data_IF_704466542123
#
_entry.id   IF_704466542123
#
_cell.length_a   1.000
_cell.length_b   1.000
_cell.length_c   1.000
_cell.angle_alpha   90.00
_cell.angle_beta   90.00
_cell.angle_gamma   90.00
#
_symmetry.space_group_name_H-M   'P 1'
#
loop_
_entity.id
_entity.type
_entity.pdbx_description
1 polymer ?
#
# COMPACT_ATOMS: atom_id res chain seq x y z
N UNK A 1 18.11 20.12 15.76
CA UNK A 1 16.76 20.01 15.20
C UNK A 1 15.72 21.14 15.48
N UNK A 2 15.55 21.60 14.12
CA UNK A 2 14.91 22.53 14.33
C UNK A 2 13.21 22.48 15.17
N UNK A 3 12.64 23.03 16.20
CA UNK A 3 11.87 23.28 17.32
C UNK A 3 10.49 23.39 16.09
N UNK A 4 10.47 23.73 15.11
CA UNK A 4 9.55 24.04 13.99
C UNK A 4 8.70 22.29 13.58
N UNK A 5 10.15 21.97 12.91
CA UNK A 5 9.89 20.36 12.60
C UNK A 5 9.63 19.80 13.68
N UNK A 6 9.64 20.11 14.66
CA UNK A 6 9.59 18.98 16.20
C UNK A 6 7.78 19.19 16.17
N UNK A 7 7.53 20.33 16.54
CA UNK A 7 6.18 20.45 16.37
C UNK A 7 5.60 20.35 15.50
N UNK A 8 5.42 20.36 14.09
CA UNK A 8 4.85 19.74 13.04
C UNK A 8 4.77 18.20 12.69
N UNK A 9 5.69 17.73 13.58
CA UNK A 9 5.96 16.40 13.22
C UNK A 9 4.76 15.81 14.77
N UNK A 10 4.83 16.14 16.07
CA UNK A 10 3.98 16.16 16.80
C UNK A 10 2.58 16.28 16.50
N UNK A 11 2.69 17.87 15.91
CA UNK A 11 0.72 17.39 15.30
C UNK A 11 0.29 16.38 14.17
N UNK A 12 1.63 16.18 13.48
CA UNK A 12 0.97 15.22 12.45
C UNK A 12 0.36 14.20 13.30
N UNK A 13 1.37 13.46 14.42
CA UNK A 13 0.78 11.89 14.96
C UNK A 13 -0.40 12.37 15.53
N UNK A 14 -0.49 13.29 16.38
CA UNK A 14 -1.68 13.95 17.05
C UNK A 14 -2.91 13.70 16.21
N UNK A 15 -2.88 14.39 15.03
CA UNK A 15 -4.24 14.44 13.73
C UNK A 15 -4.36 13.08 13.78
N UNK A 16 -3.12 12.10 13.43
CA UNK A 16 -3.39 10.72 13.00
C UNK A 16 -4.25 9.88 13.84
N UNK A 17 -3.97 10.20 15.21
CA UNK A 17 -4.26 9.45 16.29
C UNK A 17 -5.96 9.81 15.98
N UNK A 18 -6.24 10.60 16.08
CA UNK A 18 -7.50 11.74 16.56
C UNK A 18 -8.60 11.01 14.98
N UNK A 19 -7.65 10.41 14.12
CA UNK A 19 -8.64 9.98 13.15
C UNK A 19 -8.23 8.45 12.87
N UNK A 20 -8.43 7.70 14.05
CA UNK A 20 -7.96 6.13 14.65
C UNK A 20 -6.74 5.94 13.58
N UNK A 21 -5.79 6.65 13.78
CA UNK A 21 -4.18 6.22 13.52
C UNK A 21 -4.02 5.53 12.12
N UNK A 22 -4.36 5.59 11.21
CA UNK A 22 -4.83 5.66 9.22
C UNK A 22 -3.03 5.70 9.48
N UNK A 23 -2.15 5.99 9.37
CA UNK A 23 -0.68 6.16 9.03
C UNK A 23 -0.06 5.47 10.40
N UNK A 24 -0.20 5.28 11.62
CA UNK A 24 0.57 5.06 12.35
C UNK A 24 0.66 3.41 12.49
N UNK A 25 -0.47 3.00 12.29
CA UNK A 25 -1.30 1.41 12.30
C UNK A 25 0.19 0.91 11.57
N UNK A 26 -0.03 1.23 9.74
CA UNK A 26 0.96 0.74 8.72
C UNK A 26 2.04 1.19 9.48
N UNK A 27 2.32 1.96 10.10
CA UNK A 27 4.02 3.02 10.25
C UNK A 27 4.69 1.92 11.31
N UNK A 28 4.02 1.63 12.50
CA UNK A 28 4.40 0.49 13.16
C UNK A 28 4.19 -0.90 12.66
N UNK A 29 3.60 -1.55 12.01
CA UNK A 29 3.68 -2.62 11.23
C UNK A 29 5.50 -2.82 10.42
N UNK A 30 5.21 -1.47 9.64
CA UNK A 30 6.39 -1.46 8.75
C UNK A 30 7.80 -1.52 10.03
N UNK A 31 8.03 -1.19 10.77
CA UNK A 31 8.97 -0.48 11.85
C UNK A 31 9.05 -2.67 12.60
N UNK A 32 7.65 -3.04 12.70
CA UNK A 32 7.92 -4.32 13.66
C UNK A 32 8.62 -4.84 12.32
N UNK A 33 8.05 -5.13 10.64
CA UNK A 33 8.79 -6.11 9.79
C UNK A 33 10.18 -5.87 9.85
N UNK A 34 10.94 -4.77 9.64
CA UNK A 34 12.16 -4.04 9.91
C UNK A 34 12.84 -4.27 10.80
N UNK A 35 12.35 -4.77 11.98
CA UNK A 35 13.10 -4.71 13.29
C UNK A 35 12.94 -6.29 13.62
N UNK A 36 12.52 -7.09 13.28
CA UNK A 36 11.82 -8.86 13.93
C UNK A 36 12.82 -9.29 13.45
N UNK A 37 12.76 -10.49 14.05
CA UNK A 37 13.42 -11.93 13.30
C UNK A 37 12.95 -12.41 12.49
N UNK A 38 13.48 -12.97 11.75
CA UNK A 38 13.05 -13.76 10.26
C UNK A 38 12.00 -14.59 10.61
N UNK A 39 12.15 -15.54 11.57
CA UNK A 39 10.69 -16.29 12.46
C UNK A 39 9.59 -15.31 12.12
N UNK A 40 9.55 -14.05 12.82
CA UNK A 40 8.91 -13.72 13.53
C UNK A 40 7.89 -12.66 11.93
N UNK A 41 8.75 -12.05 11.70
CA UNK A 41 8.33 -11.12 10.43
C UNK A 41 7.58 -12.18 9.65
N UNK A 42 8.39 -13.46 8.63
CA UNK A 42 7.92 -14.49 8.08
C UNK A 42 6.25 -14.74 8.48
N UNK A 43 6.26 -15.30 9.47
CA UNK A 43 4.51 -15.59 9.82
C UNK A 43 3.96 -14.05 9.68
N UNK A 44 3.59 -12.84 9.59
CA UNK A 44 2.99 -11.68 9.53
C UNK A 44 3.00 -11.63 7.80
N UNK A 45 4.07 -11.82 7.04
CA UNK A 45 4.43 -11.76 5.89
C UNK A 45 3.30 -12.47 4.97
N UNK A 46 3.42 -13.85 5.82
CA UNK A 46 2.66 -14.91 5.41
C UNK A 46 1.63 -15.05 5.24
N UNK A 47 0.73 -14.06 6.78
CA UNK A 47 -0.58 -14.20 6.55
C UNK A 47 -1.01 -12.87 5.89
N UNK A 48 -0.67 -11.59 5.37
CA UNK A 48 -0.65 -10.81 4.80
C UNK A 48 -0.97 -11.01 3.44
N UNK A 49 0.18 -11.99 3.06
CA UNK A 49 0.23 -12.55 1.52
C UNK A 49 -1.36 -13.51 1.53
N UNK A 50 -1.15 -14.69 2.56
CA UNK A 50 -2.50 -15.23 2.19
C UNK A 50 -3.80 -14.88 2.05
N UNK A 51 -3.85 -13.07 2.68
CA UNK A 51 -4.88 -12.38 3.00
C UNK A 51 -5.08 -11.59 1.56
N UNK A 52 -4.07 -11.16 1.21
CA UNK A 52 -4.34 -10.41 -0.03
C UNK A 52 -4.49 -11.55 -1.52
N UNK A 53 -4.14 -13.07 -1.71
CA UNK A 53 -4.30 -13.60 -2.79
C UNK A 53 -5.96 -14.00 -2.64
N UNK A 54 -6.50 -14.79 -0.88
CA UNK A 54 -8.03 -14.69 -1.20
C UNK A 54 -8.64 -13.25 -1.45
N UNK A 55 -8.00 -12.41 -0.92
CA UNK A 55 -9.17 -11.12 -1.34
C UNK A 55 -9.04 -10.78 -2.94
N UNK A 56 -7.91 -11.09 -3.54
CA UNK A 56 -8.01 -10.85 -4.82
C UNK A 56 -9.05 -12.27 -5.81
N UNK A 57 -8.42 -13.18 -5.37
CA UNK A 57 -9.70 -14.43 -6.10
C UNK A 57 -10.71 -14.10 -5.83
N UNK A 58 -11.64 -13.71 -4.61
CA UNK A 58 -13.31 -13.37 -4.31
C UNK A 58 -13.61 -12.09 -4.80
N UNK A 59 -12.32 -11.42 -5.28
CA UNK A 59 -13.26 -10.09 -5.79
C UNK A 59 -12.46 -9.85 -6.99
N UNK A 60 -12.31 -10.11 -7.65
CA UNK A 60 -11.41 -10.16 -8.87
C UNK A 60 -12.03 -11.25 -9.84
N UNK A 61 -12.60 -10.56 -10.90
CA UNK A 61 -12.93 -11.68 -11.93
C UNK A 61 -12.13 -12.65 -12.93
N UNK A 62 -10.77 -12.01 -12.75
CA UNK A 62 -9.63 -12.56 -13.44
C UNK A 62 -8.92 -14.03 -12.52
N UNK A 63 -9.10 -13.50 -11.28
CA UNK A 63 -8.77 -14.53 -10.38
C UNK A 63 -9.49 -15.68 -9.96
N UNK A 64 -11.12 -15.48 -10.36
CA UNK A 64 -12.15 -16.12 -9.68
C UNK A 64 -12.42 -18.00 -10.28
N UNK A 65 -11.51 -18.21 -11.26
CA UNK A 65 -11.52 -19.26 -11.32
C UNK A 65 -10.02 -20.21 -11.17
N UNK A 66 -9.07 -19.28 -10.36
CA UNK A 66 -8.40 -20.22 -9.16
C UNK A 66 -8.78 -20.89 -8.09
N UNK A 67 -9.84 -22.07 -8.15
CA UNK A 67 -9.99 -22.63 -6.87
C UNK A 67 -9.31 -23.42 -6.21
N UNK A 68 -8.98 -23.64 -5.05
CA UNK A 68 -8.22 -24.00 -3.99
C UNK A 68 -6.81 -23.63 -3.80
N UNK A 69 -6.51 -22.52 -4.75
CA UNK A 69 -5.40 -22.34 -4.81
C UNK A 69 -5.26 -21.21 -3.20
N UNK A 70 -4.07 -21.55 -2.56
CA UNK A 70 -3.45 -20.64 -1.12
C UNK A 70 -1.76 -20.37 -1.40
N UNK A 71 -1.37 -20.43 -2.21
CA UNK A 71 -0.35 -20.30 -2.58
C UNK A 71 0.18 -19.48 -3.95
N UNK A 72 1.21 -18.39 -3.61
CA UNK A 72 1.60 -16.82 -5.28
C UNK A 72 2.05 -17.91 -6.21
N UNK A 73 2.55 -18.74 -6.16
CA UNK A 73 3.13 -19.86 -7.19
C UNK A 73 1.85 -20.07 -8.35
N UNK A 74 0.82 -20.13 -8.06
CA UNK A 74 -0.74 -21.11 -8.90
C UNK A 74 -0.88 -19.50 -9.45
N UNK A 75 -0.52 -18.46 -9.12
CA UNK A 75 -0.95 -17.60 -9.68
C UNK A 75 -0.40 -16.78 -11.16
N UNK A 76 -1.22 -16.63 -12.11
CA UNK A 76 -0.72 -15.86 -13.31
C UNK A 76 0.59 -14.94 -13.16
N UNK A 77 1.88 -15.23 -13.59
CA UNK A 77 2.51 -13.59 -13.71
C UNK A 77 2.24 -12.71 -14.72
N UNK A 78 2.00 -11.47 -14.50
CA UNK A 78 1.44 -10.61 -14.62
C UNK A 78 2.48 -9.88 -15.40
N UNK A 79 2.15 -9.15 -16.77
CA UNK A 79 2.95 -8.29 -17.28
C UNK A 79 2.00 -7.28 -17.43
N UNK A 80 2.69 -5.93 -18.07
CA UNK A 80 1.75 -4.57 -18.96
C UNK A 80 0.83 -5.07 -19.43
N UNK A 81 1.23 -5.71 -20.63
CA UNK A 81 0.34 -5.91 -22.15
C UNK A 81 -0.65 -6.82 -21.39
N UNK A 82 0.08 -7.94 -20.62
CA UNK A 82 -1.40 -8.80 -20.34
C UNK A 82 -2.70 -7.71 -18.99
N UNK A 83 -1.92 -7.44 -18.51
CA UNK A 83 -2.68 -6.47 -17.54
C UNK A 83 -3.54 -5.95 -17.70
N UNK A 84 -3.10 -4.70 -19.14
CA UNK A 84 -4.20 -3.33 -19.72
C UNK A 84 -4.99 -4.34 -20.47
N UNK A 85 -5.21 -5.48 -21.34
CA UNK A 85 -5.65 -6.66 -22.12
C UNK A 85 -6.60 -7.20 -21.05
N UNK A 86 -6.81 -7.03 -19.62
CA UNK A 86 -7.70 -7.77 -18.62
C UNK A 86 -7.71 -6.70 -17.36
N UNK A 87 -8.01 -5.23 -18.03
CA UNK A 87 -8.29 -4.28 -17.22
C UNK A 87 -8.95 -4.28 -16.04
N UNK A 88 -10.12 -4.69 -16.96
CA UNK A 88 -11.67 -4.60 -16.17
C UNK A 88 -11.53 -5.87 -15.39
N UNK A 89 -11.21 -6.96 -15.85
CA UNK A 89 -11.46 -8.05 -15.07
C UNK A 89 -10.45 -8.08 -13.60
N UNK A 90 -9.38 -7.39 -14.15
CA UNK A 90 -8.86 -7.34 -12.59
C UNK A 90 -9.05 -6.45 -11.86
N UNK A 91 -9.68 -5.41 -12.47
CA UNK A 91 -9.97 -4.57 -11.14
C UNK A 91 -11.20 -5.10 -10.38
N UNK A 92 -11.17 -4.50 -8.86
CA UNK A 92 -12.30 -4.96 -8.17
C UNK A 92 -13.48 -3.78 -7.67
N UNK A 93 -14.95 -3.99 -7.53
CA UNK A 93 -15.53 -2.66 -7.33
C UNK A 93 -15.04 -1.92 -6.42
N UNK A 94 -15.21 -0.39 -6.69
CA UNK A 94 -14.66 0.29 -5.53
C UNK A 94 -15.72 0.50 -4.33
N UNK A 95 -16.60 -0.53 -4.80
CA UNK A 95 -18.06 -0.27 -3.39
C UNK A 95 -17.49 -1.67 -2.29
N UNK A 96 -16.45 -2.22 -3.41
CA UNK A 96 -16.21 -3.90 -2.07
C UNK A 96 -14.90 -3.21 -1.69
N UNK A 97 -14.31 -2.54 -1.89
CA UNK A 97 -12.98 -1.84 -1.27
C UNK A 97 -12.52 -1.84 0.19
N UNK A 98 -12.09 -2.67 1.20
CA UNK A 98 -12.52 -2.20 2.99
C UNK A 98 -11.96 -0.72 2.86
N UNK A 99 -12.27 -0.32 3.80
CA UNK A 99 -12.15 1.46 4.23
C UNK A 99 -11.96 2.08 2.89
N UNK A 100 -12.12 2.12 2.05
CA UNK A 100 -12.38 3.29 0.83
C UNK A 100 -12.91 4.75 1.17
N UNK A 101 -12.17 5.83 1.28
CA UNK A 101 -12.53 6.88 1.51
C UNK A 101 -12.95 7.30 0.20
N UNK A 102 -13.92 8.09 -0.63
CA UNK A 102 -14.25 8.72 -1.66
C UNK A 102 -13.80 8.24 -2.99
N UNK A 103 -13.66 8.77 -3.79
CA UNK A 103 -13.22 7.79 -5.31
C UNK A 103 -11.75 7.09 -5.09
N UNK A 104 -11.60 6.39 -5.75
CA UNK A 104 -9.95 5.04 -6.12
C UNK A 104 -9.03 6.54 -6.62
N UNK A 105 -8.06 6.60 -6.53
CA UNK A 105 -7.09 7.51 -6.93
C UNK A 105 -6.13 6.96 -7.83
N UNK A 106 -6.64 7.33 -9.36
CA UNK A 106 -5.52 6.71 -10.29
C UNK A 106 -4.39 7.23 -10.45
N UNK A 107 -3.30 6.81 -10.37
CA UNK A 107 -1.67 6.86 -10.82
C UNK A 107 -1.36 6.40 -12.03
N UNK A 108 -1.06 7.43 -12.51
CA UNK A 108 -0.29 7.26 -13.95
C UNK A 108 1.03 7.19 -14.12
N UNK A 109 2.04 6.29 -15.21
CA UNK A 109 3.12 6.40 -14.99
C UNK A 109 3.50 7.23 -16.86
N UNK A 110 4.24 8.01 -16.88
CA UNK A 110 4.54 8.92 -18.27
C UNK A 110 5.28 8.11 -19.18
N UNK A 111 5.00 6.46 -19.17
CA UNK A 111 5.63 5.60 -19.66
C UNK A 111 6.47 6.05 -20.67
N UNK A 112 7.74 6.03 -20.41
CA UNK A 112 9.47 6.13 -21.36
C UNK A 112 8.89 5.07 -22.53
N UNK A 113 8.20 4.35 -23.11
CA UNK A 113 7.97 3.06 -23.81
C UNK A 113 6.42 3.63 -24.20
N UNK A 114 6.21 4.63 -24.81
CA UNK A 114 5.03 5.22 -25.31
C UNK A 114 3.54 4.64 -24.85
N UNK A 115 3.04 3.95 -23.89
CA UNK A 115 1.66 3.70 -23.60
C UNK A 115 1.58 3.65 -22.04
N UNK A 116 1.13 5.13 -21.42
CA UNK A 116 1.25 5.15 -20.14
C UNK A 116 0.03 3.89 -18.77
N UNK A 117 1.05 3.83 -18.07
CA UNK A 117 0.21 2.53 -17.08
C UNK A 117 -0.77 3.25 -16.20
N UNK A 118 -1.90 2.73 -15.91
CA UNK A 118 -3.04 3.50 -14.90
C UNK A 118 -3.16 2.87 -13.87
N UNK A 119 -2.80 3.16 -12.76
CA UNK A 119 -2.56 2.05 -11.74
C UNK A 119 -3.68 2.48 -10.42
N UNK A 120 -4.65 1.93 -9.95
CA UNK A 120 -5.92 2.43 -9.51
C UNK A 120 -5.09 2.03 -8.08
N UNK A 121 -5.14 2.92 -7.01
CA UNK A 121 -4.98 3.02 -5.57
C UNK A 121 -5.86 3.27 -4.39
N UNK A 122 -6.08 2.74 -3.58
CA UNK A 122 -7.34 2.43 -3.11
C UNK A 122 -6.27 3.25 -1.59
N UNK A 123 -7.70 3.80 -0.67
CA UNK A 123 -6.99 4.93 0.66
C UNK A 123 -6.37 3.73 1.84
N UNK A 124 -6.14 2.78 1.81
CA UNK A 124 -5.28 1.72 2.38
C UNK A 124 -3.90 2.26 1.65
N UNK A 125 -4.02 1.51 1.03
CA UNK A 125 -2.56 1.50 -0.08
C UNK A 125 -2.11 3.12 -0.17
N UNK A 126 -2.70 4.37 -0.49
CA UNK A 126 -2.14 5.50 -0.15
C UNK A 126 -1.90 6.25 1.17
N UNK A 127 -2.43 5.87 2.54
CA UNK A 127 -1.94 5.77 3.89
C UNK A 127 -0.69 5.08 3.88
N UNK A 128 -0.67 3.55 3.03
CA UNK A 128 0.46 2.68 3.93
C UNK A 128 1.87 3.60 3.21
N UNK A 129 2.08 3.96 1.58
CA UNK A 129 2.67 4.87 1.43
C UNK A 129 2.88 5.71 2.19
N UNK A 130 2.24 6.92 2.88
CA UNK A 130 3.17 7.71 3.81
C UNK A 130 3.37 7.08 4.63
N UNK A 131 2.68 5.89 5.71
CA UNK A 131 3.88 5.54 6.57
C UNK A 131 5.26 5.03 6.03
N UNK A 132 5.36 4.20 4.51
CA UNK A 132 6.15 3.53 4.07
C UNK A 132 7.63 4.93 3.85
N UNK A 133 7.12 6.24 3.69
CA UNK A 133 7.77 7.21 3.35
C UNK A 133 8.53 7.82 4.49
N UNK A 134 7.60 7.94 5.50
CA UNK A 134 7.64 8.20 7.22
C UNK A 134 8.89 7.51 7.87
N UNK A 135 8.50 6.25 7.20
CA UNK A 135 9.50 5.42 8.19
C UNK A 135 10.96 4.96 7.53
N UNK A 136 11.20 5.25 6.27
CA UNK A 136 12.45 5.11 5.70
C UNK A 136 12.88 6.32 5.59
N UNK A 137 12.18 7.68 5.57
CA UNK A 137 12.67 8.87 5.49
C UNK A 137 13.38 9.01 7.25
N UNK A 138 13.15 8.61 8.31
CA UNK A 138 13.47 8.35 9.49
C UNK A 138 14.83 7.62 9.81
N UNK A 139 15.11 6.50 9.00
CA UNK A 139 16.26 5.76 8.49
C UNK A 139 17.35 6.74 8.27
N UNK A 140 17.05 6.98 7.03
CA UNK A 140 18.01 8.17 5.95
C UNK A 140 18.18 9.29 6.62
N UNK A 141 17.68 9.61 7.66
CA UNK A 141 17.40 11.09 8.83
C UNK A 141 17.05 12.24 7.44
N UNK A 142 16.01 12.05 7.00
CA UNK A 142 15.46 12.83 6.10
C UNK A 142 14.19 13.04 7.11
N UNK A 143 13.92 14.30 7.43
CA UNK A 143 12.11 14.48 7.94
C UNK A 143 11.33 15.13 6.83
N UNK A 144 10.50 14.38 6.71
CA UNK A 144 9.55 14.45 5.80
C UNK A 144 8.81 15.87 5.60
N UNK A 145 8.86 16.85 6.91
CA UNK A 145 7.92 18.12 7.25
C UNK A 145 9.00 18.93 6.52
N UNK A 146 10.29 19.12 6.63
CA UNK A 146 10.81 20.06 5.87
C UNK A 146 10.95 20.79 4.67
N UNK A 147 10.14 20.15 3.53
CA UNK A 147 9.97 20.16 2.18
C UNK A 147 8.99 21.23 2.26
N UNK A 148 8.37 21.94 3.35
CA UNK A 148 7.33 22.48 2.78
C UNK A 148 7.86 24.10 2.94
N UNK A 149 9.03 24.11 3.09
CA UNK A 149 9.73 25.76 2.84
C UNK A 149 10.58 26.26 2.28
N UNK A 150 10.89 25.47 1.08
CA UNK A 150 11.88 25.81 0.04
C UNK A 150 10.97 26.64 -1.26
#
# INVERSE_FOLDING_TARGET
MDLLAKELREEFWRNDALNGFPIGKPYKEIEFLSESTEKQGRELRNAQLRDILDYARNNCPFYSGLSGVSVLQDYPVMNKLKYLENYENIRVNDSTIPGQLGHVHIQTTSGSTGTPFAVPQDTLKRQRRIAELKYFGKIVGFVVNEWKNK
#
